data_IF_837932409298
#
_entry.id   IF_837932409298
#
_cell.length_a   1.000
_cell.length_b   1.000
_cell.length_c   1.000
_cell.angle_alpha   90.00
_cell.angle_beta   90.00
_cell.angle_gamma   90.00
#
_symmetry.space_group_name_H-M   'P 1'
#
loop_
_entity.id
_entity.type
_entity.pdbx_description
1 polymer ?
#
# COMPACT_ATOMS: atom_id res chain seq x y z
N UNK A 1 -17.69 -12.58 -27.81
CA UNK A 1 -17.12 -11.58 -28.30
C UNK A 1 -16.43 -11.60 -26.37
N UNK A 2 -15.53 -12.39 -26.40
CA UNK A 2 -13.89 -12.19 -25.42
C UNK A 2 -13.82 -11.19 -25.24
N UNK A 3 -14.09 -10.62 -24.02
CA UNK A 3 -13.42 -9.05 -23.45
C UNK A 3 -11.66 -8.65 -23.46
N UNK A 4 -11.54 -8.17 -24.16
CA UNK A 4 -9.79 -7.82 -24.88
C UNK A 4 -8.92 -7.98 -22.84
N UNK A 5 -9.85 -7.58 -21.71
CA UNK A 5 -9.38 -7.93 -20.35
C UNK A 5 -8.62 -9.41 -19.97
N UNK A 6 -9.81 -10.32 -20.73
CA UNK A 6 -10.03 -12.05 -20.16
C UNK A 6 -8.31 -12.35 -20.97
N UNK A 7 -7.68 -11.60 -21.67
CA UNK A 7 -6.18 -11.84 -22.46
C UNK A 7 -5.60 -12.36 -21.50
N UNK A 8 -5.18 -11.33 -20.58
CA UNK A 8 -3.95 -10.95 -19.16
C UNK A 8 -3.91 -11.70 -18.25
N UNK A 9 -5.47 -12.49 -17.90
CA UNK A 9 -5.45 -13.10 -16.76
C UNK A 9 -5.29 -14.74 -16.91
N UNK A 10 -4.83 -15.52 -16.54
CA UNK A 10 -5.18 -16.70 -16.47
C UNK A 10 -6.47 -17.33 -16.04
N UNK A 11 -7.08 -18.08 -16.90
CA UNK A 11 -8.37 -19.21 -17.06
C UNK A 11 -9.30 -18.89 -16.06
N UNK A 12 -7.76 -19.30 -14.98
CA UNK A 12 -8.10 -19.98 -13.48
C UNK A 12 -8.68 -18.72 -12.44
N UNK A 13 -8.16 -17.16 -13.15
CA UNK A 13 -8.68 -16.21 -12.37
C UNK A 13 -10.16 -15.48 -11.65
N UNK A 14 -10.16 -16.10 -10.30
CA UNK A 14 -11.60 -16.14 -9.55
C UNK A 14 -12.10 -14.22 -9.84
N UNK A 15 -13.27 -14.35 -9.02
CA UNK A 15 -13.35 -13.02 -9.25
C UNK A 15 -12.70 -12.15 -8.10
N UNK A 16 -12.41 -13.06 -6.79
CA UNK A 16 -11.53 -12.29 -5.81
C UNK A 16 -10.37 -11.92 -6.05
N UNK A 17 -9.38 -12.72 -6.82
CA UNK A 17 -8.10 -12.98 -7.68
C UNK A 17 -7.94 -10.93 -8.40
N UNK A 18 -9.16 -10.72 -8.98
CA UNK A 18 -9.37 -9.39 -9.99
C UNK A 18 -9.38 -8.79 -8.65
N UNK A 19 -10.39 -8.71 -8.00
CA UNK A 19 -10.78 -7.47 -7.02
C UNK A 19 -9.57 -7.34 -6.22
N UNK A 20 -9.07 -8.68 -5.85
CA UNK A 20 -7.23 -8.45 -5.14
C UNK A 20 -6.14 -7.60 -5.83
N UNK A 21 -6.09 -7.81 -7.48
CA UNK A 21 -5.44 -7.09 -8.20
C UNK A 21 -5.73 -5.39 -8.24
N UNK A 22 -7.19 -5.73 -8.42
CA UNK A 22 -7.32 -3.96 -8.52
C UNK A 22 -7.43 -3.00 -7.38
N UNK A 23 -7.28 -3.54 -6.07
CA UNK A 23 -7.01 -3.09 -4.95
C UNK A 23 -5.95 -2.69 -4.87
N UNK A 24 -5.06 -3.37 -5.14
CA UNK A 24 -3.44 -3.63 -4.87
C UNK A 24 -3.18 -2.32 -6.18
N UNK A 25 -4.01 -2.39 -7.44
CA UNK A 25 -3.50 -1.07 -8.58
C UNK A 25 -4.07 0.23 -7.90
N UNK A 26 -4.82 0.03 -7.17
CA UNK A 26 -5.67 1.67 -6.42
C UNK A 26 -5.01 2.29 -5.55
N UNK A 27 -4.67 1.02 -4.90
CA UNK A 27 -3.32 1.56 -3.39
C UNK A 27 -1.84 1.85 -3.83
N UNK A 28 -1.59 1.31 -5.05
CA UNK A 28 -0.02 1.75 -5.35
C UNK A 28 -0.42 2.78 -6.26
N UNK A 29 -1.37 2.97 -6.79
CA UNK A 29 -1.38 4.65 -7.09
C UNK A 29 -1.47 5.53 -6.30
N UNK A 30 -2.24 5.66 -5.10
CA UNK A 30 -2.45 6.30 -3.58
C UNK A 30 -0.87 6.27 -3.00
N UNK A 31 0.31 5.39 -2.87
CA UNK A 31 1.18 4.96 -2.39
C UNK A 31 2.49 6.10 -3.44
N UNK A 32 2.24 5.57 -4.38
CA UNK A 32 2.90 6.31 -5.78
C UNK A 32 3.25 7.90 -5.61
N UNK A 33 1.54 8.47 -5.59
CA UNK A 33 1.49 9.83 -5.09
C UNK A 33 1.99 10.20 -3.51
N UNK A 34 1.97 9.55 -3.05
CA UNK A 34 2.44 9.72 -1.53
C UNK A 34 4.00 10.20 -1.64
N UNK A 35 4.22 9.32 -2.37
CA UNK A 35 5.80 8.90 -2.45
C UNK A 35 6.45 9.85 -2.49
N UNK A 36 6.23 10.95 -3.39
CA UNK A 36 6.40 12.46 -4.31
C UNK A 36 5.74 13.53 -3.42
N UNK A 37 4.19 13.29 -2.81
CA UNK A 37 3.71 14.58 -2.47
C UNK A 37 4.38 14.74 -0.84
N UNK A 38 4.60 13.50 -0.03
CA UNK A 38 4.83 13.52 0.95
C UNK A 38 6.22 14.72 1.74
N UNK A 39 7.35 14.37 1.12
CA UNK A 39 8.50 14.82 1.32
C UNK A 39 8.14 16.36 0.69
N UNK A 40 7.81 16.66 -0.08
CA UNK A 40 7.80 17.82 -0.73
C UNK A 40 6.57 19.13 0.53
N UNK A 41 5.43 18.42 0.41
CA UNK A 41 4.56 18.76 1.64
C UNK A 41 5.07 18.84 2.79
N UNK A 42 5.76 17.99 3.36
CA UNK A 42 6.45 18.17 4.70
C UNK A 42 7.45 19.44 4.60
N UNK A 43 8.23 19.52 3.86
CA UNK A 43 9.19 20.59 3.48
C UNK A 43 8.27 22.49 3.26
N UNK A 44 7.43 22.22 2.67
CA UNK A 44 6.68 23.14 2.27
C UNK A 44 6.06 23.92 3.47
N UNK A 45 5.56 22.78 4.22
CA UNK A 45 5.05 23.47 6.20
C UNK A 45 6.17 23.90 6.79
N UNK A 46 7.69 24.12 6.30
CA UNK A 46 8.63 24.63 6.99
C UNK A 46 9.93 23.44 7.57
N UNK A 47 9.25 21.83 7.40
CA UNK A 47 10.47 21.04 8.02
C UNK A 47 11.76 21.01 7.47
N UNK A 48 13.03 21.13 8.22
CA UNK A 48 14.13 20.85 7.89
C UNK A 48 14.45 19.41 7.20
N UNK A 49 15.31 19.05 6.31
CA UNK A 49 15.83 17.55 5.76
C UNK A 49 15.89 16.73 6.73
N UNK A 50 16.31 17.06 7.86
CA UNK A 50 16.74 16.14 8.85
C UNK A 50 15.25 15.44 9.69
N UNK A 51 13.91 16.92 9.76
CA UNK A 51 12.79 16.24 10.02
C UNK A 51 11.87 15.19 9.10
N UNK A 52 11.97 15.71 8.01
CA UNK A 52 11.69 14.93 6.60
C UNK A 52 11.94 13.42 6.92
N UNK A 53 13.37 13.32 6.88
CA UNK A 53 13.87 12.00 6.94
C UNK A 53 13.42 11.46 8.00
N UNK A 54 13.17 11.92 9.18
CA UNK A 54 12.94 10.89 10.33
C UNK A 54 11.83 10.14 10.17
N UNK A 55 10.24 11.40 9.36
CA UNK A 55 9.45 10.88 9.67
C UNK A 55 8.94 10.05 8.11
N UNK A 56 10.04 10.23 7.55
CA UNK A 56 10.16 8.98 6.27
C UNK A 56 10.51 7.54 6.57
N UNK A 57 11.80 7.89 7.46
CA UNK A 57 12.29 6.96 8.58
C UNK A 57 11.21 5.99 9.37
N UNK A 58 10.38 6.77 9.72
CA UNK A 58 9.44 6.37 10.79
C UNK A 58 8.63 5.79 10.48
N UNK A 59 7.94 6.37 9.23
CA UNK A 59 6.64 5.47 8.21
C UNK A 59 7.27 4.53 7.19
N UNK A 60 8.48 3.81 7.30
CA UNK A 60 9.20 2.31 6.91
C UNK A 60 8.88 1.98 8.21
N UNK A 61 9.68 1.99 9.40
CA UNK A 61 9.95 1.56 10.40
C UNK A 61 8.47 0.84 11.38
N UNK A 62 7.18 1.61 10.98
CA UNK A 62 6.36 2.13 11.70
C UNK A 62 5.82 0.51 11.11
N UNK A 63 5.50 0.62 9.66
CA UNK A 63 5.03 -0.08 8.81
C UNK A 63 5.64 -1.40 8.49
N UNK A 64 7.03 -1.71 9.17
CA UNK A 64 7.90 -3.41 8.87
C UNK A 64 7.49 -3.79 9.91
N UNK A 65 7.18 -2.72 11.38
CA UNK A 65 6.39 -3.55 12.07
C UNK A 65 5.49 -4.14 12.39
N UNK A 66 4.59 -3.53 11.95
CA UNK A 66 2.79 -3.65 11.58
C UNK A 66 2.60 -4.69 10.73
N UNK A 67 3.77 -4.70 9.44
CA UNK A 67 3.58 -5.87 8.55
C UNK A 67 3.90 -7.17 9.20
N UNK A 68 4.97 -7.15 10.12
CA UNK A 68 5.53 -8.41 10.87
C UNK A 68 4.37 -8.95 11.64
N UNK A 69 3.70 -7.72 12.46
CA UNK A 69 2.61 -8.27 13.50
C UNK A 69 1.49 -8.65 12.93
N UNK A 70 1.12 -7.66 11.72
CA UNK A 70 0.07 -8.41 10.85
C UNK A 70 -0.02 -9.95 10.27
N UNK A 71 1.09 -9.79 9.93
CA UNK A 71 1.69 -11.43 9.68
C UNK A 71 2.03 -12.46 10.18
N UNK A 72 2.38 -12.36 11.79
CA UNK A 72 1.66 -13.23 12.83
C UNK A 72 0.37 -13.13 13.37
N UNK A 73 -0.65 -12.12 13.25
CA UNK A 73 -1.36 -12.09 13.78
C UNK A 73 -3.18 -12.14 13.22
N UNK A 74 -2.36 -12.28 11.85
CA UNK A 74 -3.57 -12.62 10.67
C UNK A 74 -4.25 -14.13 10.78
N UNK A 75 -4.12 -15.30 11.28
CA UNK A 75 -4.53 -16.44 11.09
C UNK A 75 -5.16 -16.40 12.91
N UNK A 76 -5.09 -15.66 13.75
CA UNK A 76 -6.00 -14.99 15.21
C UNK A 76 -7.10 -14.35 14.84
N UNK A 77 -6.66 -13.33 14.40
CA UNK A 77 -7.95 -11.92 14.32
C UNK A 77 -8.67 -12.35 12.61
N UNK A 78 -8.88 -12.90 11.61
CA UNK A 78 -8.96 -13.33 11.08
C UNK A 78 -9.17 -12.22 10.06
N UNK A 79 -8.81 -12.39 8.71
CA UNK A 79 -8.20 -11.89 7.53
C UNK A 79 -9.23 -10.42 6.90
N UNK A 80 -10.54 -10.81 7.24
CA UNK A 80 -11.71 -9.59 6.67
C UNK A 80 -11.06 -8.25 7.64
N UNK A 81 -10.70 -8.87 9.30
CA UNK A 81 -11.10 -7.91 10.11
C UNK A 81 -9.23 -6.88 9.93
N UNK A 82 -8.62 -7.60 9.52
CA UNK A 82 -6.86 -7.10 9.48
C UNK A 82 -7.59 -6.31 8.29
N UNK A 83 -8.07 -6.66 7.08
CA UNK A 83 -8.13 -5.58 5.99
C UNK A 83 -8.55 -4.08 6.47
N UNK A 84 -9.75 -4.70 6.86
CA UNK A 84 -10.41 -3.45 7.43
C UNK A 84 -9.96 -2.74 8.57
N UNK A 85 -9.39 -2.69 9.41
CA UNK A 85 -8.37 -2.34 10.14
C UNK A 85 -7.43 -1.43 9.78
N UNK A 86 -6.73 -2.20 9.10
CA UNK A 86 -5.54 -1.65 8.01
C UNK A 86 -5.85 -0.36 6.98
N UNK A 87 -7.38 -0.73 6.33
CA UNK A 87 -7.93 0.57 5.53
C UNK A 87 -8.39 1.83 6.72
N UNK A 88 -8.83 1.60 7.56
CA UNK A 88 -9.15 2.11 8.94
C UNK A 88 -8.24 3.52 8.91
N UNK A 89 -6.73 2.34 9.45
CA UNK A 89 -5.14 2.98 9.88
C UNK A 89 -4.95 3.82 9.04
N UNK A 90 -5.30 3.62 7.47
CA UNK A 90 -4.77 4.26 6.02
C UNK A 90 -5.73 5.61 6.33
N UNK A 91 -6.89 5.90 6.63
CA UNK A 91 -7.78 6.83 6.09
C UNK A 91 -7.37 7.93 7.73
N UNK A 92 -7.02 7.25 8.68
CA UNK A 92 -7.01 8.28 10.04
C UNK A 92 -5.48 8.32 9.96
N UNK A 93 -4.48 7.97 9.01
CA UNK A 93 -3.20 8.41 8.68
C UNK A 93 -2.99 9.43 7.91
N UNK A 94 -4.05 9.33 6.69
CA UNK A 94 -3.97 10.17 5.83
C UNK A 94 -4.96 11.51 6.46
N UNK A 95 -5.64 11.34 7.16
CA UNK A 95 -6.38 12.61 8.02
C UNK A 95 -5.52 13.49 8.91
N UNK A 96 -4.65 12.43 9.84
CA UNK A 96 -3.80 12.78 10.38
C UNK A 96 -2.60 13.74 10.06
N UNK A 97 -2.29 13.36 8.75
CA UNK A 97 -1.41 14.19 7.82
C UNK A 97 -2.10 15.91 7.26
N UNK A 98 -3.15 15.82 7.32
CA UNK A 98 -3.82 16.40 6.58
C UNK A 98 -4.15 17.45 7.66
N UNK A 99 -4.42 17.49 8.85
CA UNK A 99 -4.88 18.11 10.25
C UNK A 99 -4.34 18.75 11.11
N UNK A 100 -3.00 18.12 10.89
CA UNK A 100 -1.86 18.67 11.80
C UNK A 100 -0.67 18.84 11.14
N UNK A 101 0.64 19.90 11.31
CA UNK A 101 1.85 20.48 11.02
C UNK A 101 2.70 20.28 12.28
N UNK A 102 2.56 19.71 13.47
CA UNK A 102 3.31 19.53 14.94
C UNK A 102 3.90 18.01 14.40
N UNK A 103 5.49 18.61 14.16
CA UNK A 103 6.32 17.72 14.15
C UNK A 103 6.47 15.86 14.97
N UNK A 104 5.80 16.25 16.32
CA UNK A 104 6.14 15.36 16.79
C UNK A 104 4.31 14.45 16.82
N UNK A 105 3.39 15.37 16.22
CA UNK A 105 2.07 14.01 16.54
C UNK A 105 2.05 13.71 14.71
N UNK A 106 2.82 14.21 14.00
CA UNK A 106 2.91 13.93 12.55
C UNK A 106 4.23 12.65 12.90
N UNK A 107 5.11 12.31 13.48
CA UNK A 107 5.92 11.12 13.74
C UNK A 107 4.96 10.13 14.11
N UNK A 108 4.08 10.61 14.94
CA UNK A 108 3.38 9.63 15.40
C UNK A 108 2.74 8.82 14.92
N UNK A 109 1.94 9.84 14.11
CA UNK A 109 1.02 9.59 12.62
C UNK A 109 2.04 8.41 11.92
N UNK A 110 2.78 9.10 11.50
CA UNK A 110 3.71 8.50 11.00
C UNK A 110 4.38 6.80 11.07
N UNK A 111 5.00 6.79 12.47
CA UNK A 111 5.43 5.62 12.66
C UNK A 111 3.84 4.35 13.03
N UNK A 112 2.46 5.10 13.64
CA UNK A 112 1.67 4.26 13.58
C UNK A 112 0.59 4.14 12.65
N UNK A 113 0.82 5.09 11.62
CA UNK A 113 0.25 4.71 10.43
C UNK A 113 0.72 3.76 9.61
N UNK A 114 0.36 3.65 8.16
CA UNK A 114 -0.19 2.65 6.78
C UNK A 114 0.81 3.34 5.56
N UNK A 115 0.76 4.52 5.72
CA UNK A 115 1.26 5.70 4.39
C UNK A 115 2.63 5.03 4.29
N UNK A 116 2.91 4.40 2.96
CA UNK A 116 3.97 4.18 2.58
C UNK A 116 5.07 4.75 1.48
N UNK A 117 5.76 6.01 1.84
CA UNK A 117 6.38 6.45 1.13
C UNK A 117 7.40 6.05 0.16
N UNK A 118 7.74 4.55 0.31
CA UNK A 118 8.74 3.70 -0.66
C UNK A 118 7.96 2.98 -1.38
N UNK A 119 6.96 3.36 -2.37
CA UNK A 119 6.53 2.81 -3.23
C UNK A 119 5.88 1.32 -3.65
N UNK A 120 5.74 0.74 -2.15
CA UNK A 120 4.77 -0.38 -2.40
C UNK A 120 5.34 -1.76 -1.71
N UNK A 121 6.52 -1.89 -1.42
CA UNK A 121 7.17 -3.17 -0.98
C UNK A 121 6.89 -3.21 0.89
N UNK A 122 6.67 -2.43 1.68
CA UNK A 122 6.37 -2.98 2.98
C UNK A 122 4.73 -1.99 3.59
N UNK A 123 3.86 -3.28 3.01
CA UNK A 123 2.45 -2.45 3.66
C UNK A 123 2.40 -3.91 4.05
N UNK A 124 0.81 -3.06 5.24
CA UNK A 124 0.17 -4.50 6.23
C UNK A 124 -0.63 -5.40 5.22
N UNK A 125 -1.09 -4.54 4.16
CA UNK A 125 -1.87 -5.47 2.88
C UNK A 125 -1.40 -6.52 2.72
N UNK A 126 -0.05 -6.33 2.35
CA UNK A 126 0.96 -7.58 1.23
C UNK A 126 0.60 -9.43 2.34
N UNK A 127 0.95 -9.02 3.28
CA UNK A 127 1.05 -10.73 3.82
C UNK A 127 -0.27 -11.38 3.71
N UNK A 128 -1.72 -10.16 3.78
CA UNK A 128 -2.84 -11.16 3.87
C UNK A 128 -3.19 -11.35 2.07
N UNK A 129 -2.86 -9.90 1.36
CA UNK A 129 -3.34 -10.34 0.12
C UNK A 129 -2.85 -11.26 -0.27
N UNK A 130 -1.49 -11.28 -0.68
CA UNK A 130 -0.55 -12.80 -0.85
C UNK A 130 -1.17 -14.08 -0.87
N UNK A 131 -1.48 -14.28 0.78
CA UNK A 131 -2.37 -15.58 1.13
C UNK A 131 -3.40 -15.69 0.43
N UNK A 132 -4.57 -14.86 0.55
CA UNK A 132 -5.71 -14.82 -0.26
C UNK A 132 -5.59 -14.92 -1.82
N UNK A 133 -4.04 -14.48 -2.05
CA UNK A 133 -4.26 -14.77 -3.96
C UNK A 133 -3.55 -15.74 -4.10
N UNK A 134 -2.57 -16.67 -3.29
CA UNK A 134 -2.44 -18.33 -2.87
C UNK A 134 -3.65 -18.69 -3.04
N UNK A 135 -4.56 -18.74 -1.71
CA UNK A 135 -5.45 -19.71 -2.04
C UNK A 135 -6.55 -19.46 -3.37
N UNK A 136 -6.68 -18.10 -4.26
CA UNK A 136 -7.45 -17.60 -5.06
C UNK A 136 -7.17 -18.77 -6.04
N UNK A 137 -6.18 -18.61 -6.22
CA UNK A 137 -5.39 -18.92 -7.87
C UNK A 137 -5.23 -21.31 -7.53
N UNK A 138 -5.09 -21.47 -9.05
CA UNK A 138 -4.26 -22.59 -8.95
C UNK A 138 -2.86 -23.01 -9.02
N UNK A 139 -2.87 -23.77 -8.66
CA UNK A 139 -1.45 -23.98 -8.56
C UNK A 139 -0.47 -24.04 -9.61
N UNK A 140 -0.69 -24.20 -10.87
CA UNK A 140 0.12 -24.19 -12.08
C UNK A 140 0.18 -22.55 -12.57
N UNK A 141 -0.90 -21.39 -11.97
CA UNK A 141 -1.23 -20.19 -12.38
C UNK A 141 -0.96 -19.38 -11.27
N UNK A 142 0.33 -19.88 -10.29
CA UNK A 142 0.45 -18.89 -9.12
C UNK A 142 1.79 -17.95 -9.57
N UNK A 143 2.72 -18.38 -10.18
CA UNK A 143 3.62 -17.58 -10.36
C UNK A 143 3.42 -16.17 -11.44
N UNK A 144 2.49 -16.69 -12.38
CA UNK A 144 1.66 -15.70 -13.43
C UNK A 144 0.88 -14.97 -12.30
N UNK A 145 -0.25 -15.26 -11.25
CA UNK A 145 -1.02 -14.19 -10.55
C UNK A 145 -0.06 -13.03 -10.03
N UNK A 146 0.90 -14.06 -8.93
CA UNK A 146 1.62 -13.00 -8.49
C UNK A 146 3.21 -11.88 -9.46
N UNK A 147 3.25 -12.29 -10.34
CA UNK A 147 3.52 -11.48 -11.39
C UNK A 147 2.61 -10.25 -11.68
N UNK A 148 1.46 -11.01 -12.13
CA UNK A 148 0.64 -9.56 -12.58
C UNK A 148 0.01 -8.77 -10.98
N UNK A 149 0.05 -9.55 -10.17
CA UNK A 149 -0.24 -8.42 -8.92
C UNK A 149 0.68 -7.70 -8.52
N UNK A 150 1.93 -7.79 -9.18
CA UNK A 150 3.11 -6.84 -8.97
C UNK A 150 3.57 -5.72 -9.41
N UNK A 151 3.16 -6.08 -10.70
CA UNK A 151 2.88 -5.58 -12.17
C UNK A 151 2.05 -4.39 -12.13
N UNK A 152 0.82 -5.24 -11.53
CA UNK A 152 -0.34 -3.95 -10.95
C UNK A 152 0.08 -3.16 -10.24
N UNK A 153 0.61 -3.26 -9.23
CA UNK A 153 0.85 -2.74 -8.17
C UNK A 153 2.22 -1.42 -8.44
N UNK A 154 3.28 -2.26 -9.11
CA UNK A 154 4.39 -1.21 -9.60
C UNK A 154 3.91 -0.20 -10.60
N UNK A 155 3.35 -0.59 -11.96
CA UNK A 155 2.89 0.04 -12.93
C UNK A 155 1.94 1.33 -12.03
N UNK A 156 0.82 1.02 -11.50
CA UNK A 156 0.15 1.93 -10.77
C UNK A 156 0.59 2.90 -9.91
N UNK A 157 1.47 2.29 -9.22
CA UNK A 157 2.52 3.37 -8.41
C UNK A 157 3.44 4.19 -9.12
N UNK A 158 4.13 3.87 -10.50
CA UNK A 158 4.37 4.92 -11.39
C UNK A 158 3.70 6.10 -12.21
N UNK A 159 2.79 5.77 -12.23
CA UNK A 159 1.07 6.82 -12.62
C UNK A 159 1.24 7.67 -11.72
N UNK A 160 0.99 7.19 -10.48
CA UNK A 160 0.94 7.81 -9.12
C UNK A 160 2.24 8.99 -9.03
N UNK A 161 3.10 8.54 -9.16
CA UNK A 161 4.69 9.53 -9.02
C UNK A 161 4.37 10.10 -9.82
N UNK A 162 4.25 9.86 -11.09
CA UNK A 162 4.28 11.20 -12.55
C UNK A 162 3.16 11.78 -12.08
N UNK A 163 2.06 11.39 -11.79
CA UNK A 163 0.72 12.28 -11.90
C UNK A 163 1.15 13.64 -10.50
N UNK A 164 1.80 13.35 -9.69
CA UNK A 164 1.89 14.21 -8.84
C UNK A 164 3.08 14.86 -9.05
N UNK A 165 4.01 14.63 -10.31
CA UNK A 165 5.44 15.72 -10.89
C UNK A 165 4.89 16.41 -11.19
N UNK A 166 3.40 16.58 -11.69
CA UNK A 166 3.28 17.46 -12.50
C UNK A 166 2.52 19.02 -12.08
N UNK A 167 3.01 19.97 -12.70
CA UNK A 167 3.05 20.93 -11.57
C UNK A 167 1.16 21.69 -12.17
#
# INVERSE_FOLDING_TARGET
MVSPINRWFPRSATTDAKLLMATRALRGLADGTVSILLPSYLTAIGFNPLRVGAIVFGTLLGSAALTLWVGLATDRLGRRRVLLAACALMLATGIGFATTANFWLLFVVAVVGTLNPSAGDVSLFLPVEQAALAEAAQPRDLTAMFALYNVAGATAGAFGALASGVP
#
